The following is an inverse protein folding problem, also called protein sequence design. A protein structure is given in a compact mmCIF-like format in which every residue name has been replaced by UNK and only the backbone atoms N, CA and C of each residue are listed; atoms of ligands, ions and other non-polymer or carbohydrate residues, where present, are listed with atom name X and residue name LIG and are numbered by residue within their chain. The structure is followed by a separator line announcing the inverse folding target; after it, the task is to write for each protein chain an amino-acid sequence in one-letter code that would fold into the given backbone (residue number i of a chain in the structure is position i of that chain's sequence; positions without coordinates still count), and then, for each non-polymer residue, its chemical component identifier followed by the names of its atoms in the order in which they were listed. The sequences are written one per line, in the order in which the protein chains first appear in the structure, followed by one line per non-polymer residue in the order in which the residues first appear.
data_IF_246146972840
#
_entry.id   IF_246146972840
#
_cell.length_a   1.000
_cell.length_b   1.000
_cell.length_c   1.000
_cell.angle_alpha   90.00
_cell.angle_beta   90.00
_cell.angle_gamma   90.00
#
_symmetry.space_group_name_H-M   'P 1'
#
loop_
_entity.id
_entity.type
_entity.pdbx_description
1 polymer ?
#
# COMPACT_ATOMS: atom_id res chain seq x y z
N UNK A 1 -10.97 -42.51 38.60
CA UNK A 1 -10.78 -41.15 38.51
C UNK A 1 -9.36 -40.70 38.08
N UNK A 2 -8.41 -41.24 38.04
CA UNK A 2 -7.17 -40.69 37.56
C UNK A 2 -7.28 -40.22 35.83
N UNK A 3 -8.10 -41.08 34.98
CA UNK A 3 -8.30 -40.66 33.35
C UNK A 3 -8.69 -39.04 32.88
N UNK A 4 -9.84 -38.67 34.04
CA UNK A 4 -10.61 -37.56 34.13
C UNK A 4 -9.16 -36.30 34.06
N UNK A 5 -8.46 -36.76 35.55
CA UNK A 5 -7.40 -35.56 35.92
C UNK A 5 -6.27 -35.21 35.19
N UNK A 6 -6.03 -36.43 34.32
CA UNK A 6 -4.73 -36.66 33.04
C UNK A 6 -5.58 -35.85 31.82
N UNK A 7 -6.58 -35.88 31.27
CA UNK A 7 -7.29 -35.00 30.24
C UNK A 7 -7.39 -33.94 30.41
N UNK A 8 -7.82 -33.65 31.52
CA UNK A 8 -8.44 -31.58 32.32
C UNK A 8 -6.69 -30.98 31.86
N UNK A 9 -5.79 -31.62 32.24
CA UNK A 9 -4.18 -31.37 32.17
C UNK A 9 -3.63 -30.77 30.72
N UNK A 10 -4.09 -32.43 30.30
CA UNK A 10 -3.62 -32.15 28.79
C UNK A 10 -4.53 -30.82 27.92
N UNK A 11 -5.68 -30.63 28.55
CA UNK A 11 -6.21 -30.10 27.66
C UNK A 11 -6.08 -28.13 27.99
N UNK A 12 -5.51 -28.32 29.15
CA UNK A 12 -4.89 -26.86 29.76
C UNK A 12 -4.01 -26.69 29.59
N UNK A 13 -2.86 -27.68 29.07
CA UNK A 13 -1.31 -27.77 28.46
C UNK A 13 -1.15 -27.35 27.64
N UNK A 14 -2.30 -27.84 26.51
CA UNK A 14 -2.55 -27.64 24.95
C UNK A 14 -3.20 -25.91 24.96
N UNK A 15 -4.10 -25.63 25.51
CA UNK A 15 -4.73 -24.25 25.64
C UNK A 15 -3.43 -23.23 26.01
N UNK A 16 -2.41 -23.46 27.09
CA UNK A 16 -1.14 -22.75 27.54
C UNK A 16 -0.59 -22.29 26.48
N UNK A 17 -0.16 -23.74 25.66
CA UNK A 17 0.58 -23.68 24.17
C UNK A 17 0.41 -22.89 23.36
N UNK A 18 -0.73 -22.69 23.05
CA UNK A 18 -1.50 -22.06 21.70
C UNK A 18 -2.04 -20.14 22.18
N UNK A 19 -1.98 -20.22 23.52
CA UNK A 19 -1.79 -18.76 24.04
C UNK A 19 -0.75 -18.17 23.54
N UNK A 20 0.95 -18.52 23.76
CA UNK A 20 2.15 -18.01 23.31
C UNK A 20 2.20 -17.97 22.34
N UNK A 21 1.31 -18.07 20.82
CA UNK A 21 2.30 -17.70 19.85
C UNK A 21 1.76 -16.56 19.11
N UNK A 22 1.29 -15.52 19.31
CA UNK A 22 0.75 -13.71 18.58
C UNK A 22 1.99 -12.89 19.08
N UNK A 23 2.70 -13.10 18.79
CA UNK A 23 3.91 -11.80 18.72
C UNK A 23 3.57 -11.10 17.36
N UNK A 24 2.80 -9.50 18.57
CA UNK A 24 2.59 -8.45 17.65
C UNK A 24 4.02 -7.78 17.29
N UNK A 25 4.91 -8.56 16.18
CA UNK A 25 6.17 -7.37 15.81
C UNK A 25 5.75 -6.60 14.90
N UNK A 26 5.04 -5.49 15.94
CA UNK A 26 4.86 -3.83 14.92
C UNK A 26 6.44 -2.98 14.40
N UNK A 27 6.72 -2.86 12.82
CA UNK A 27 7.82 -2.25 12.83
C UNK A 27 8.29 -1.12 13.89
N UNK A 28 9.10 -1.47 14.45
CA UNK A 28 10.11 0.14 15.22
C UNK A 28 10.28 0.91 14.06
N UNK A 29 9.22 2.19 14.60
CA UNK A 29 9.20 3.63 14.02
C UNK A 29 11.29 4.08 14.24
N UNK A 30 11.56 3.74 13.29
CA UNK A 30 13.06 4.34 13.41
C UNK A 30 13.30 6.16 13.43
N UNK A 31 13.20 6.46 15.05
CA UNK A 31 13.30 8.18 15.20
C UNK A 31 14.21 9.25 14.88
N UNK A 32 15.57 7.69 14.46
CA UNK A 32 17.03 8.75 13.98
C UNK A 32 16.84 8.55 12.48
N UNK A 33 17.62 9.89 12.00
CA UNK A 33 18.22 10.28 10.56
C UNK A 33 19.11 9.00 10.38
N UNK A 34 18.98 7.93 8.84
CA UNK A 34 19.58 7.27 8.66
C UNK A 34 20.40 8.29 7.79
N UNK A 35 21.91 8.21 7.68
CA UNK A 35 23.06 8.84 7.04
C UNK A 35 22.37 8.90 5.42
N UNK A 36 22.62 9.93 5.19
CA UNK A 36 21.97 9.88 3.32
C UNK A 36 22.70 8.61 2.86
N UNK A 37 24.27 8.40 2.56
CA UNK A 37 25.21 7.77 1.56
C UNK A 37 25.02 6.20 2.48
N UNK A 38 23.88 6.06 3.03
CA UNK A 38 23.66 4.85 3.85
C UNK A 38 22.33 4.33 2.51
N UNK A 39 21.67 5.14 2.85
CA UNK A 39 20.25 5.20 2.15
C UNK A 39 20.39 5.11 0.43
N UNK A 40 21.37 6.32 -0.10
CA UNK A 40 21.74 6.21 -1.25
C UNK A 40 22.05 4.78 -1.86
N UNK A 41 23.18 4.28 -1.01
CA UNK A 41 24.08 3.03 -1.42
C UNK A 41 22.76 1.73 -1.50
N UNK A 42 21.50 1.70 0.06
CA UNK A 42 20.47 0.73 -0.33
C UNK A 42 19.67 1.03 -1.42
N UNK A 43 19.47 1.98 -1.94
CA UNK A 43 18.35 2.19 -3.00
C UNK A 43 18.95 1.80 -4.33
N UNK A 44 20.57 1.99 -4.06
CA UNK A 44 21.24 1.69 -5.20
C UNK A 44 21.73 0.13 -5.53
N UNK A 45 21.43 -0.75 -4.52
CA UNK A 45 21.65 -1.89 -4.46
C UNK A 45 20.28 -2.86 -4.86
N UNK A 46 19.42 -2.45 -4.88
CA UNK A 46 17.53 -2.83 -5.00
C UNK A 46 18.08 -2.15 -6.88
N UNK A 47 18.68 -1.87 -7.12
CA UNK A 47 18.70 -1.85 -8.56
C UNK A 47 17.29 -1.56 -9.70
N UNK A 48 16.50 -2.84 -9.96
CA UNK A 48 15.38 -2.01 -10.53
C UNK A 48 13.93 -2.47 -9.75
N UNK A 49 12.98 -1.54 -10.05
CA UNK A 49 11.65 -1.57 -9.65
C UNK A 49 10.11 -1.38 -10.64
N UNK A 50 9.22 -1.78 -10.11
CA UNK A 50 8.46 -1.49 -11.01
C UNK A 50 7.69 0.16 -10.79
N UNK A 51 6.88 0.86 -11.47
CA UNK A 51 6.02 2.35 -11.26
C UNK A 51 4.73 1.41 -11.38
N UNK A 52 3.49 1.95 -10.63
CA UNK A 52 2.76 1.54 -10.74
C UNK A 52 1.80 2.79 -11.15
N UNK A 53 1.27 3.51 -12.16
CA UNK A 53 0.32 4.49 -12.67
C UNK A 53 -1.01 3.72 -12.55
N UNK A 54 -2.09 3.43 -11.90
CA UNK A 54 -3.46 3.31 -11.89
C UNK A 54 -3.89 4.85 -11.46
N UNK A 55 -4.64 5.51 -12.22
CA UNK A 55 -5.65 6.13 -11.76
C UNK A 55 -6.65 6.67 -12.85
N UNK A 56 -7.50 8.11 -13.38
CA UNK A 56 -8.44 8.43 -14.41
C UNK A 56 -7.67 8.46 -15.52
N UNK A 57 -6.10 8.49 -15.74
CA UNK A 57 -5.32 8.22 -16.75
C UNK A 57 -5.33 7.05 -17.66
N UNK A 58 -5.79 5.95 -16.69
CA UNK A 58 -6.07 4.36 -17.36
C UNK A 58 -7.59 4.38 -17.97
N UNK A 59 -8.59 5.30 -17.71
CA UNK A 59 -9.51 4.90 -18.14
C UNK A 59 -10.38 6.47 -19.37
N UNK A 60 -9.36 7.63 -19.29
CA UNK A 60 -9.25 8.28 -20.18
C UNK A 60 -8.41 8.28 -21.64
N UNK A 61 -7.85 7.41 -22.11
CA UNK A 61 -7.17 6.99 -22.83
C UNK A 61 -5.81 8.55 -22.95
N UNK A 62 -5.53 9.52 -22.26
CA UNK A 62 -4.47 10.36 -21.81
C UNK A 62 -3.78 10.30 -20.78
N UNK A 63 -2.62 10.92 -21.13
CA UNK A 63 -1.91 10.65 -19.53
C UNK A 63 -1.99 12.02 -18.53
N UNK A 64 -2.42 12.64 -19.28
CA UNK A 64 -3.44 13.85 -18.28
C UNK A 64 -4.47 14.00 -18.54
N UNK A 65 -5.64 14.06 -17.65
CA UNK A 65 -7.21 14.27 -18.12
C UNK A 65 -7.23 15.91 -18.26
N UNK A 66 -6.79 16.51 -17.32
CA UNK A 66 -6.91 18.17 -18.09
C UNK A 66 -8.06 18.70 -17.22
N UNK A 67 -9.30 17.90 -16.39
CA UNK A 67 -10.66 18.06 -16.77
C UNK A 67 -10.47 17.46 -15.60
N UNK A 68 -12.05 18.03 -14.61
CA UNK A 68 -12.72 17.99 -13.46
C UNK A 68 -13.66 16.19 -13.82
N UNK A 69 -13.22 15.64 -13.04
CA UNK A 69 -14.39 14.02 -13.25
C UNK A 69 -14.64 13.35 -12.33
N UNK A 70 -15.99 12.84 -12.13
CA UNK A 70 -16.01 12.12 -11.08
C UNK A 70 -16.02 10.98 -10.68
N UNK A 71 -15.72 10.08 -9.24
CA UNK A 71 -15.70 8.69 -8.86
C UNK A 71 -15.97 8.04 -10.12
N UNK A 72 -17.08 7.92 -10.24
CA UNK A 72 -17.50 6.82 -11.05
C UNK A 72 -16.37 6.30 -12.58
N UNK A 73 -15.95 7.48 -12.92
CA UNK A 73 -15.14 7.80 -14.14
C UNK A 73 -13.82 6.60 -13.51
N UNK A 74 -13.70 6.33 -12.76
CA UNK A 74 -12.81 5.33 -12.29
C UNK A 74 -13.79 3.73 -12.38
N UNK A 75 -13.56 3.25 -13.57
CA UNK A 75 -14.61 2.00 -14.09
C UNK A 75 -13.92 0.84 -13.52
N UNK A 76 -13.41 0.68 -12.65
CA UNK A 76 -12.60 -0.60 -12.07
C UNK A 76 -13.75 -1.47 -11.31
N UNK A 77 -13.83 -2.54 -11.65
CA UNK A 77 -14.79 -3.26 -10.90
C UNK A 77 -14.04 -4.32 -10.03
N UNK A 78 -13.23 -4.77 -10.13
CA UNK A 78 -11.69 -5.32 -9.14
C UNK A 78 -10.91 -5.04 -9.41
N UNK A 79 -10.09 -5.79 -8.44
CA UNK A 79 -8.23 -5.53 -8.26
C UNK A 79 -7.59 -6.63 -7.45
N UNK A 80 -6.28 -6.70 -8.48
CA UNK A 80 -5.44 -7.91 -7.50
C UNK A 80 -4.35 -7.99 -7.34
N UNK A 81 -3.46 -6.88 -6.02
CA UNK A 81 -2.90 -6.73 -5.84
C UNK A 81 -1.69 -7.65 -6.12
N UNK A 82 -1.68 -8.55 -5.16
CA UNK A 82 -1.16 -9.57 -5.66
C UNK A 82 -0.26 -10.31 -6.91
N UNK A 83 -0.83 -9.79 -8.08
CA UNK A 83 -0.73 -10.28 -9.60
C UNK A 83 0.46 -9.35 -10.04
N UNK A 84 -0.07 -7.91 -9.23
CA UNK A 84 1.35 -6.78 -9.14
C UNK A 84 2.81 -7.72 -8.89
N UNK A 85 2.58 -7.86 -7.43
CA UNK A 85 3.41 -7.97 -7.08
C UNK A 85 4.22 -9.67 -7.24
N UNK A 86 3.93 -10.71 -7.66
CA UNK A 86 4.10 -12.00 -8.34
C UNK A 86 5.12 -10.91 -9.95
N UNK A 87 4.48 -10.33 -10.74
CA UNK A 87 4.93 -10.19 -11.77
C UNK A 87 6.18 -9.25 -11.77
N UNK A 88 6.40 -8.10 -10.92
CA UNK A 88 7.50 -7.82 -10.11
C UNK A 88 8.27 -8.40 -10.18
N UNK A 89 8.06 -9.32 -8.76
CA UNK A 89 9.19 -10.66 -8.67
C UNK A 89 9.39 -11.34 -9.73
N UNK A 90 8.40 -11.97 -10.40
CA UNK A 90 8.99 -12.63 -11.79
C UNK A 90 9.67 -12.01 -13.11
N UNK A 91 9.82 -10.46 -13.24
CA UNK A 91 10.25 -9.57 -13.28
C UNK A 91 11.95 -9.28 -13.04
N UNK A 92 12.27 -9.89 -11.53
CA UNK A 92 13.63 -9.64 -11.00
C UNK A 92 13.31 -8.02 -9.97
N UNK A 93 12.59 -7.62 -10.34
CA UNK A 93 12.40 -6.31 -9.34
C UNK A 93 12.19 -6.28 -7.91
N UNK A 94 13.36 -5.46 -7.39
CA UNK A 94 13.40 -5.25 -5.81
C UNK A 94 12.06 -4.44 -5.05
N UNK A 95 10.95 -4.08 -5.69
CA UNK A 95 10.52 -2.60 -4.99
C UNK A 95 9.20 -2.47 -6.00
N UNK A 96 8.72 -1.98 -5.58
CA UNK A 96 7.16 -1.30 -6.34
C UNK A 96 7.19 0.08 -5.92
N UNK A 97 6.86 1.22 -6.63
CA UNK A 97 6.33 2.50 -6.28
C UNK A 97 4.74 2.28 -6.66
N UNK A 98 3.90 2.62 -6.29
CA UNK A 98 2.62 2.22 -5.96
C UNK A 98 2.05 3.84 -6.16
N UNK A 99 1.35 4.31 -7.43
CA UNK A 99 0.89 6.34 -7.19
C UNK A 99 -0.49 5.91 -6.47
N UNK A 100 0.08 6.15 -5.27
CA UNK A 100 -1.22 6.42 -4.32
C UNK A 100 -2.70 7.63 -5.21
N UNK A 101 -2.17 8.54 -5.54
CA UNK A 101 -2.69 9.84 -6.21
C UNK A 101 -1.88 10.29 -6.98
N UNK A 102 -2.68 10.70 -8.59
CA UNK A 102 -2.51 10.76 -9.50
C UNK A 102 -2.57 12.27 -9.73
N UNK A 103 -1.89 12.88 -10.91
CA UNK A 103 -2.26 14.79 -10.96
C UNK A 103 -3.63 15.21 -10.87
N UNK A 104 -4.26 13.94 -11.35
CA UNK A 104 -6.14 14.32 -11.27
C UNK A 104 -6.67 14.10 -9.94
N UNK A 105 -5.84 14.45 -9.05
CA UNK A 105 -6.22 14.01 -7.44
C UNK A 105 -7.05 12.89 -7.15
N UNK A 106 -7.37 11.84 -7.82
CA UNK A 106 -8.22 10.82 -7.49
C UNK A 106 -7.07 9.85 -6.59
N UNK A 107 -7.86 9.71 -5.35
CA UNK A 107 -7.20 8.82 -4.48
C UNK A 107 -7.30 7.56 -4.49
N UNK A 108 -6.29 6.14 -4.43
CA UNK A 108 -6.49 5.09 -4.27
C UNK A 108 -6.76 4.57 -2.94
N UNK A 109 -7.12 5.21 -1.82
CA UNK A 109 -7.44 4.90 -0.64
C UNK A 109 -8.56 5.18 0.26
N UNK A 110 -9.05 4.72 1.40
CA UNK A 110 -9.57 5.25 1.96
C UNK A 110 -9.53 6.92 2.41
N UNK A 111 -9.62 7.82 1.74
CA UNK A 111 -9.06 9.13 2.32
C UNK A 111 -10.68 9.62 3.21
N UNK A 112 -9.90 10.73 4.45
CA UNK A 112 -10.92 11.55 4.99
C UNK A 112 -10.74 12.70 4.32
N UNK A 113 -9.97 13.55 3.60
CA UNK A 113 -9.97 14.78 3.31
C UNK A 113 -10.75 14.98 1.71
N UNK A 114 -11.36 13.86 1.04
CA UNK A 114 -12.08 14.38 0.01
C UNK A 114 -12.81 13.15 -0.40
N UNK A 115 -13.70 13.20 -1.36
CA UNK A 115 -15.13 12.41 -1.93
C UNK A 115 -14.30 11.93 -3.28
N UNK A 116 -13.18 12.38 -3.97
CA UNK A 116 -12.84 12.02 -5.30
C UNK A 116 -11.66 11.11 -4.82
N UNK A 117 -12.34 9.51 -4.10
CA UNK A 117 -11.44 8.30 -4.00
C UNK A 117 -12.06 7.69 -4.55
N UNK A 118 -11.24 5.90 -4.64
CA UNK A 118 -11.72 4.37 -5.22
C UNK A 118 -13.12 4.21 -4.12
N UNK A 119 -13.29 4.31 -2.56
CA UNK A 119 -14.11 4.15 -2.05
C UNK A 119 -15.63 4.31 -2.31
N UNK A 120 -15.45 5.34 -3.11
CA UNK A 120 -16.55 6.33 -4.23
C UNK A 120 -16.53 5.99 -5.12
N UNK A 121 -15.93 5.03 -6.26
CA UNK A 121 -15.99 4.63 -7.26
C UNK A 121 -16.47 3.34 -7.40
N UNK A 122 -17.01 2.97 -8.75
CA UNK A 122 -17.14 0.95 -8.47
C UNK A 122 -16.69 0.32 -8.33
N UNK A 123 -15.47 0.10 -7.95
CA UNK A 123 -14.26 -0.57 -6.90
C UNK A 123 -14.85 -0.62 -5.43
N UNK A 124 -15.07 0.40 -4.80
CA UNK A 124 -15.48 0.71 -3.54
C UNK A 124 -14.48 -0.17 -2.53
N UNK A 125 -13.17 0.09 -2.96
CA UNK A 125 -12.47 -0.65 -2.17
C UNK A 125 -11.24 0.01 -2.03
N UNK A 126 -10.55 0.34 -0.94
CA UNK A 126 -9.02 0.88 -0.78
C UNK A 126 -8.20 0.07 -1.27
N UNK A 127 -7.20 0.28 -2.28
CA UNK A 127 -6.62 -0.46 -3.11
C UNK A 127 -5.07 -0.76 -2.32
N UNK A 128 -4.66 0.65 -1.33
CA UNK A 128 -3.05 0.27 -0.37
C UNK A 128 -3.56 -0.57 0.64
N UNK A 129 -4.67 -0.33 1.35
CA UNK A 129 -5.29 -1.60 2.10
C UNK A 129 -5.09 -3.17 1.88
N UNK A 130 -5.99 -3.43 0.12
CA UNK A 130 -5.80 -4.67 -0.24
C UNK A 130 -4.39 -4.74 -0.67
N UNK A 131 -3.22 -4.10 -0.57
CA UNK A 131 -1.90 -4.37 -0.64
C UNK A 131 -1.34 -5.17 0.16
N UNK A 132 -1.56 -5.55 1.56
CA UNK A 132 -0.92 -6.55 2.64
C UNK A 132 -0.43 -7.34 2.13
N UNK A 133 0.35 -8.07 1.10
CA UNK A 133 1.37 -9.18 0.35
C UNK A 133 2.89 -7.61 -0.04
N UNK A 134 1.97 -6.68 -0.90
CA UNK A 134 3.03 -5.55 -0.86
C UNK A 134 3.81 -5.25 0.27
N UNK A 135 3.28 -5.10 1.31
CA UNK A 135 3.75 -4.51 2.67
C UNK A 135 4.32 -5.38 3.07
N UNK A 136 3.55 -6.35 3.41
CA UNK A 136 4.26 -7.68 4.11
C UNK A 136 5.78 -8.20 3.31
N UNK A 137 6.07 -7.98 2.36
CA UNK A 137 7.20 -8.56 1.77
C UNK A 137 8.10 -7.66 1.66
N UNK A 138 9.85 -7.96 2.70
CA UNK A 138 10.47 -6.70 2.07
C UNK A 138 10.84 -6.50 0.92
N UNK A 139 10.92 -7.79 0.22
CA UNK A 139 11.37 -7.52 -1.33
C UNK A 139 10.36 -6.44 -2.43
N UNK A 140 9.12 -6.08 -1.11
CA UNK A 140 8.00 -5.38 -2.35
C UNK A 140 8.11 -3.78 -1.92
N UNK A 141 8.34 -3.71 -0.10
CA UNK A 141 7.99 -2.76 0.28
C UNK A 141 8.54 -1.41 0.62
N UNK A 142 9.31 -1.17 -0.64
CA UNK A 142 9.72 0.60 -0.49
C UNK A 142 8.72 1.24 -1.72
N UNK A 143 8.05 2.22 -1.11
CA UNK A 143 7.41 3.22 -2.10
C UNK A 143 5.65 2.77 -1.75
N UNK A 144 4.68 2.59 -0.64
CA UNK A 144 3.60 3.30 -0.63
C UNK A 144 3.98 4.33 -0.41
N UNK A 145 3.92 5.74 -1.44
CA UNK A 145 3.79 6.80 -0.84
C UNK A 145 2.75 7.43 -1.14
N UNK A 146 1.92 7.30 0.30
CA UNK A 146 1.58 8.19 1.17
C UNK A 146 2.40 8.20 2.60
N UNK A 147 3.35 8.86 2.66
CA UNK A 147 4.00 8.81 4.28
C UNK A 147 3.07 9.76 5.04
N UNK A 148 2.81 9.08 6.23
CA UNK A 148 2.21 9.62 7.19
C UNK A 148 1.54 10.94 7.33
N UNK A 149 1.19 11.89 6.42
CA UNK A 149 0.55 13.19 6.33
C UNK A 149 -0.68 13.70 6.91
N UNK A 150 -0.96 14.03 8.08
CA UNK A 150 -1.89 14.60 8.64
C UNK A 150 -1.92 15.85 7.44
N UNK A 151 -3.20 16.21 6.57
CA UNK A 151 -3.28 17.08 5.82
C UNK A 151 -2.79 17.78 4.57
N UNK A 152 -2.84 17.37 3.40
CA UNK A 152 -2.42 17.36 2.39
C UNK A 152 -3.80 18.28 1.41
N UNK A 153 -4.13 19.52 2.63
CA UNK A 153 -4.74 20.75 1.89
C UNK A 153 -3.43 21.83 0.94
N UNK A 154 -2.30 20.66 1.32
CA UNK A 154 -0.85 21.69 0.71
C UNK A 154 -0.24 20.88 -0.74
N UNK A 155 -1.10 20.10 -1.36
CA UNK A 155 -0.90 20.41 -3.31
C UNK A 155 -1.22 21.48 -3.59
N UNK A 156 -0.47 22.37 -3.46
CA UNK A 156 -0.53 23.52 -3.95
C UNK A 156 -1.00 23.55 -5.54
N UNK A 157 -2.04 24.52 -6.24
CA UNK A 157 -2.32 24.69 -7.60
C UNK A 157 -1.23 24.95 -7.76
N UNK A 158 -0.63 23.70 -8.68
CA UNK A 158 0.91 23.87 -9.94
C UNK A 158 0.09 24.60 -10.74
N UNK A 159 0.28 25.83 -11.15
CA UNK A 159 0.21 26.90 -11.91
C UNK A 159 0.92 26.83 -13.25
N UNK A 160 -0.08 26.47 -14.54
CA UNK A 160 1.04 25.68 -15.62
C UNK A 160 1.57 26.97 -15.95
N UNK A 161 3.15 26.39 -15.74
CA UNK A 161 4.11 27.24 -16.47
C UNK A 161 3.69 27.10 -18.02
N UNK A 162 2.82 27.32 -18.67
CA UNK A 162 2.79 27.62 -20.05
C UNK A 162 1.80 28.32 -20.40
N UNK A 163 2.26 29.51 -20.37
CA UNK A 163 1.81 30.77 -20.65
C UNK A 163 2.59 31.79 -21.61
#
# INVERSE_FOLDING_TARGET
MIHKKLSTYVTLLVSFLLLSGCSNNRPEIIKEKIPDEIRAQEMKDLRFGMFICWSFSTFSGTEWTGQELPPEFFRATECHTDQWAKTAKEAGMKYIYFLAKHHDGFCLWDTKTTDLKVTNAPLGKDVLAMSGYISSNPIASSAITTENLPDVSACGKWENPVS
#
